data_IF_339473466431
#
_entry.id   IF_339473466431
#
_cell.length_a   1.000
_cell.length_b   1.000
_cell.length_c   1.000
_cell.angle_alpha   90.00
_cell.angle_beta   90.00
_cell.angle_gamma   90.00
#
_symmetry.space_group_name_H-M   'P 1'
#
loop_
_entity.id
_entity.type
_entity.pdbx_description
1 polymer ?
#
# COMPACT_ATOMS: atom_id res chain seq x y z
N UNK A 1 -19.09 -24.46 -41.85
CA UNK A 1 -18.85 -24.96 -40.31
C UNK A 1 -16.91 -25.45 -40.31
N UNK A 2 -16.31 -24.82 -39.59
CA UNK A 2 -14.71 -24.93 -40.13
C UNK A 2 -14.15 -24.57 -38.69
N UNK A 3 -14.58 -24.70 -37.78
CA UNK A 3 -13.85 -24.05 -36.24
C UNK A 3 -13.90 -25.86 -35.29
N UNK A 4 -13.59 -26.33 -36.10
CA UNK A 4 -13.63 -28.10 -35.11
C UNK A 4 -12.33 -28.47 -35.06
N UNK A 5 -11.12 -28.24 -36.13
CA UNK A 5 -9.75 -28.52 -36.50
C UNK A 5 -8.27 -27.85 -35.62
N UNK A 6 -9.16 -26.43 -34.92
CA UNK A 6 -8.14 -25.99 -34.30
C UNK A 6 -7.96 -26.01 -32.91
N UNK A 7 -8.91 -26.45 -32.35
CA UNK A 7 -9.46 -26.41 -31.05
C UNK A 7 -8.39 -28.25 -30.45
N UNK A 8 -8.65 -28.94 -31.04
CA UNK A 8 -8.15 -30.17 -30.85
C UNK A 8 -6.71 -30.14 -30.34
N UNK A 9 -5.91 -29.65 -31.50
CA UNK A 9 -4.59 -29.60 -31.19
C UNK A 9 -3.68 -28.96 -30.37
N UNK A 10 -4.51 -27.89 -29.96
CA UNK A 10 -3.85 -27.15 -28.56
C UNK A 10 -4.40 -27.39 -27.35
N UNK A 11 -5.61 -28.27 -27.00
CA UNK A 11 -6.09 -28.88 -25.81
C UNK A 11 -4.80 -30.10 -25.52
N UNK A 12 -4.67 -30.87 -26.78
CA UNK A 12 -3.55 -32.40 -26.70
C UNK A 12 -2.17 -31.58 -25.91
N UNK A 13 -1.77 -30.62 -26.30
CA UNK A 13 -0.42 -30.08 -25.47
C UNK A 13 -0.39 -29.65 -24.42
N UNK A 14 -1.78 -29.07 -23.96
CA UNK A 14 -1.91 -28.69 -22.77
C UNK A 14 -2.33 -29.72 -21.45
N UNK A 15 -2.78 -31.11 -22.11
CA UNK A 15 -2.93 -32.05 -20.97
C UNK A 15 -1.35 -33.12 -20.91
N UNK A 16 -0.45 -33.11 -21.76
CA UNK A 16 0.68 -33.94 -21.72
C UNK A 16 1.60 -33.24 -21.01
N UNK A 17 1.59 -31.60 -20.51
CA UNK A 17 2.75 -30.90 -19.71
C UNK A 17 1.93 -31.06 -18.28
N UNK A 18 1.12 -32.03 -17.74
CA UNK A 18 1.08 -31.83 -16.60
C UNK A 18 0.93 -33.26 -15.91
N UNK A 19 1.87 -34.09 -16.71
CA UNK A 19 2.25 -35.41 -16.75
C UNK A 19 3.34 -35.99 -15.48
N UNK A 20 4.50 -35.21 -15.24
CA UNK A 20 5.75 -35.11 -14.72
C UNK A 20 5.93 -34.22 -13.22
N UNK A 21 5.26 -35.31 -12.07
CA UNK A 21 6.09 -34.21 -11.10
C UNK A 21 5.02 -34.42 -9.44
N UNK A 22 5.22 -36.63 -8.92
CA UNK A 22 4.95 -36.90 -7.82
C UNK A 22 5.83 -35.81 -7.06
N UNK A 23 5.55 -35.46 -6.31
CA UNK A 23 6.00 -35.23 -4.60
C UNK A 23 4.81 -34.58 -3.76
N UNK A 24 4.33 -35.80 -3.03
CA UNK A 24 3.32 -35.37 -1.80
C UNK A 24 4.51 -35.57 -0.83
N UNK A 25 3.42 -34.61 0.15
CA UNK A 25 3.71 -34.58 1.27
C UNK A 25 5.13 -34.67 1.97
N UNK A 26 5.39 -33.18 2.48
CA UNK A 26 6.18 -32.85 3.89
C UNK A 26 4.97 -31.69 4.30
N UNK A 27 4.13 -31.87 5.17
CA UNK A 27 4.27 -30.58 6.07
C UNK A 27 5.00 -30.30 7.15
N UNK A 28 5.75 -29.38 6.55
CA UNK A 28 6.41 -29.05 7.86
C UNK A 28 5.92 -27.60 8.36
N UNK A 29 5.97 -27.68 9.89
CA UNK A 29 5.11 -26.70 10.42
C UNK A 29 6.41 -25.95 11.52
N UNK A 30 5.92 -24.94 11.06
CA UNK A 30 7.13 -23.87 11.89
C UNK A 30 8.06 -23.62 11.26
N UNK A 31 8.48 -22.38 10.50
CA UNK A 31 9.24 -21.31 10.24
C UNK A 31 8.51 -19.82 10.29
N UNK A 32 8.56 -19.34 11.26
CA UNK A 32 8.98 -17.72 11.75
C UNK A 32 9.93 -17.46 10.98
N UNK A 33 9.88 -16.24 9.95
CA UNK A 33 10.97 -15.64 9.45
C UNK A 33 11.03 -15.06 8.03
N UNK A 34 10.56 -14.39 7.50
CA UNK A 34 11.10 -14.10 6.16
C UNK A 34 10.03 -13.06 4.93
N UNK A 35 9.24 -12.24 5.73
CA UNK A 35 8.76 -11.00 5.18
C UNK A 35 9.88 -10.05 5.19
N UNK A 36 10.71 -9.82 4.07
CA UNK A 36 12.02 -9.06 4.17
C UNK A 36 10.72 -7.77 4.20
N UNK A 37 10.52 -7.08 5.65
CA UNK A 37 10.20 -5.93 5.78
C UNK A 37 11.49 -4.76 5.01
N UNK A 38 10.85 -4.63 3.40
CA UNK A 38 10.89 -3.22 3.18
C UNK A 38 10.53 -2.51 4.35
N UNK A 39 11.33 -1.79 5.05
CA UNK A 39 11.12 -0.60 6.19
C UNK A 39 9.90 -0.53 5.40
N UNK A 40 8.41 -0.57 6.15
CA UNK A 40 7.33 -0.07 5.79
C UNK A 40 7.39 1.54 6.42
N UNK A 41 7.54 2.35 5.96
CA UNK A 41 7.69 3.66 6.52
C UNK A 41 6.62 3.78 7.01
N UNK A 42 6.15 3.88 8.86
CA UNK A 42 5.17 3.94 9.29
C UNK A 42 4.10 4.86 8.50
N UNK A 43 2.76 4.48 8.15
CA UNK A 43 1.84 5.52 7.89
C UNK A 43 0.95 6.53 8.79
N UNK A 44 1.67 7.54 8.93
CA UNK A 44 1.34 8.56 10.16
C UNK A 44 -0.16 8.05 10.27
N UNK A 45 -0.64 7.86 11.51
CA UNK A 45 -2.13 7.90 12.05
C UNK A 45 -2.70 9.27 11.86
N UNK A 46 -2.94 9.92 10.88
CA UNK A 46 -3.38 10.99 10.87
C UNK A 46 -4.94 11.36 11.31
N UNK A 47 -4.38 11.56 12.71
CA UNK A 47 -6.02 12.07 13.75
C UNK A 47 -6.71 13.42 12.69
N UNK A 48 -8.36 13.10 12.49
CA UNK A 48 -9.01 14.00 12.01
C UNK A 48 -8.69 15.48 12.28
N UNK A 49 -8.62 16.64 12.39
CA UNK A 49 -8.48 18.02 12.81
C UNK A 49 -9.53 17.75 13.88
N UNK A 50 -8.90 18.00 14.94
CA UNK A 50 -9.41 18.13 16.39
C UNK A 50 -9.76 19.44 16.80
N UNK A 51 -11.24 19.38 17.52
CA UNK A 51 -10.64 21.39 17.57
C UNK A 51 -10.03 21.82 18.19
N UNK A 52 -9.60 22.63 17.73
CA UNK A 52 -8.42 23.30 17.81
C UNK A 52 -7.15 23.13 17.03
N UNK A 53 -7.69 22.27 15.80
CA UNK A 53 -6.41 22.32 14.71
C UNK A 53 -6.94 22.38 13.38
N UNK A 54 -6.30 23.51 12.55
CA UNK A 54 -7.06 23.64 11.30
C UNK A 54 -5.78 23.23 10.20
N UNK A 55 -6.10 22.28 9.40
CA UNK A 55 -5.25 22.06 8.30
C UNK A 55 -5.13 22.55 7.38
N UNK A 56 -4.52 23.07 6.81
CA UNK A 56 -3.99 23.93 5.47
C UNK A 56 -4.25 22.83 4.07
N UNK A 57 -3.05 21.90 4.27
CA UNK A 57 -2.94 20.61 3.50
C UNK A 57 -2.59 19.53 4.37
N UNK A 58 -3.11 18.28 3.44
CA UNK A 58 -2.72 17.08 4.24
C UNK A 58 -1.98 16.37 3.13
N UNK A 59 -1.05 17.01 2.49
CA UNK A 59 0.07 16.41 1.59
C UNK A 59 0.99 17.31 2.12
N UNK A 60 2.05 16.59 3.26
CA UNK A 60 3.71 16.88 3.51
C UNK A 60 4.15 17.31 2.49
N UNK A 61 4.43 16.95 1.34
CA UNK A 61 5.32 17.24 0.21
C UNK A 61 4.64 18.77 -0.43
N UNK A 62 3.62 19.19 -0.37
CA UNK A 62 3.01 20.47 -0.67
C UNK A 62 3.40 21.54 0.32
N UNK A 63 3.37 21.09 1.47
CA UNK A 63 3.43 22.43 2.80
C UNK A 63 4.75 23.24 2.89
N UNK A 64 6.03 22.56 2.42
CA UNK A 64 7.02 23.75 1.82
C UNK A 64 7.19 24.27 1.11
N UNK A 65 5.66 24.50 -0.06
CA UNK A 65 5.76 25.64 -0.75
C UNK A 65 4.76 26.37 -0.59
N UNK A 66 3.62 26.12 0.09
CA UNK A 66 2.23 27.23 1.00
C UNK A 66 3.26 27.81 2.09
N UNK A 67 2.62 29.13 1.90
CA UNK A 67 3.02 30.33 3.10
C UNK A 67 1.38 30.29 3.42
N UNK A 68 1.57 29.70 4.66
CA UNK A 68 0.59 30.44 5.52
C UNK A 68 1.09 31.16 6.89
N UNK A 69 0.19 31.86 7.54
CA UNK A 69 -0.12 32.56 8.97
C UNK A 69 -1.23 32.37 9.67
N UNK A 70 -0.87 31.81 11.00
CA UNK A 70 -1.54 31.59 11.54
C UNK A 70 -1.96 32.51 12.68
N UNK A 71 -4.00 32.80 13.23
CA UNK A 71 -3.96 33.33 14.09
C UNK A 71 -3.22 33.58 15.36
N UNK A 72 -3.57 34.78 16.56
CA UNK A 72 -2.30 35.18 17.01
C UNK A 72 -2.92 34.06 18.61
N UNK A 73 -1.76 33.46 18.85
CA UNK A 73 -2.33 32.27 19.68
C UNK A 73 -1.96 31.05 19.30
N UNK A 74 -2.29 31.09 17.90
CA UNK A 74 -1.96 29.60 17.19
C UNK A 74 -0.50 29.52 17.11
N UNK A 75 0.34 28.40 16.51
CA UNK A 75 1.38 27.76 16.44
C UNK A 75 0.96 27.18 14.89
N UNK A 76 2.05 27.08 14.18
CA UNK A 76 2.10 26.51 13.17
C UNK A 76 2.68 25.25 12.92
N UNK A 77 2.21 23.97 12.68
CA UNK A 77 2.36 22.81 12.68
C UNK A 77 2.72 22.45 11.23
N UNK A 78 3.91 21.74 10.75
CA UNK A 78 4.27 20.55 9.63
C UNK A 78 4.80 19.46 10.09
N UNK A 79 3.90 17.86 9.52
CA UNK A 79 4.00 17.14 10.40
C UNK A 79 3.49 16.02 9.10
N UNK A 80 4.04 14.39 9.46
CA UNK A 80 3.90 13.57 8.13
C UNK A 80 2.08 13.34 7.57
N UNK A 81 0.91 13.70 8.70
CA UNK A 81 -0.49 14.26 8.35
C UNK A 81 -0.70 15.60 7.33
N UNK A 82 0.52 16.54 7.09
CA UNK A 82 0.25 17.52 6.55
C UNK A 82 0.58 18.76 6.92
N UNK A 83 0.18 20.45 6.89
CA UNK A 83 0.36 21.30 7.68
C UNK A 83 -0.58 22.36 7.88
N UNK A 84 -0.43 22.91 9.09
CA UNK A 84 -1.79 23.50 9.04
C UNK A 84 -1.13 24.74 10.79
N UNK A 85 -2.44 24.97 10.89
CA UNK A 85 -2.20 25.89 12.54
C UNK A 85 -3.39 24.98 13.25
N UNK A 86 -2.64 24.75 14.91
CA UNK A 86 -2.83 24.28 15.85
C UNK A 86 -3.03 25.44 16.95
N UNK A 87 -3.52 25.46 18.37
CA UNK A 87 -4.28 26.23 19.77
C UNK A 87 -3.33 25.34 20.27
N UNK A 88 -2.06 25.73 21.02
CA UNK A 88 -1.85 24.83 21.97
C UNK A 88 -2.37 25.11 23.85
#
# INVERSE_FOLDING_TARGET
MFYDRSTHSTLALLVAMLGMGCSVASVDDDASGGRTQVAEKPRPRCITPSEGRRAISKNPKECPHIFFVCAPGETPFLDACGCGCERR
#
